data_IF_626497805347
#
_entry.id   IF_626497805347
#
_cell.length_a   1.000
_cell.length_b   1.000
_cell.length_c   1.000
_cell.angle_alpha   90.00
_cell.angle_beta   90.00
_cell.angle_gamma   90.00
#
_symmetry.space_group_name_H-M   'P 1'
#
loop_
_entity.id
_entity.type
_entity.pdbx_description
1 polymer ?
#
# COMPACT_ATOMS: atom_id res chain seq x y z
N UNK A 1 17.73 18.13 9.00
CA UNK A 1 18.19 17.25 8.15
C UNK A 1 17.30 18.10 7.17
N UNK A 2 17.77 17.72 5.89
CA UNK A 2 16.61 17.82 4.63
C UNK A 2 16.08 16.67 4.56
N UNK A 3 15.43 16.72 4.25
CA UNK A 3 14.22 15.47 3.64
C UNK A 3 14.88 14.96 2.43
N UNK A 4 15.79 13.90 3.07
CA UNK A 4 16.53 12.84 1.90
C UNK A 4 15.52 12.84 0.73
N UNK A 5 15.37 13.71 -0.40
CA UNK A 5 14.99 12.83 -1.53
C UNK A 5 16.43 11.72 -1.93
N UNK A 6 15.95 10.67 -2.00
CA UNK A 6 16.26 9.68 -2.50
C UNK A 6 16.57 9.40 -3.47
N UNK A 7 17.14 9.89 -4.84
CA UNK A 7 17.10 9.89 -6.33
C UNK A 7 17.03 8.42 -6.59
N UNK A 8 15.68 7.89 -7.01
CA UNK A 8 16.04 6.80 -8.11
C UNK A 8 16.56 6.57 -8.79
N UNK A 9 17.21 5.21 -9.05
CA UNK A 9 18.06 5.43 -10.12
C UNK A 9 17.45 5.25 -11.45
N UNK A 10 18.09 5.13 -12.41
CA UNK A 10 17.07 5.13 -14.11
C UNK A 10 16.17 4.39 -14.16
N UNK A 11 17.07 2.84 -14.07
CA UNK A 11 16.25 1.82 -14.05
C UNK A 11 15.34 1.77 -13.23
N UNK A 12 14.94 2.04 -12.16
CA UNK A 12 13.79 1.85 -10.98
C UNK A 12 12.49 2.99 -11.82
N UNK A 13 12.99 4.45 -12.15
CA UNK A 13 12.47 4.89 -13.15
C UNK A 13 12.13 4.47 -14.41
N UNK A 14 12.38 3.65 -15.25
CA UNK A 14 12.67 3.30 -16.49
C UNK A 14 11.40 1.84 -15.56
N UNK A 15 11.98 1.27 -14.71
CA UNK A 15 10.50 0.00 -14.53
C UNK A 15 9.26 0.53 -14.63
N UNK A 16 9.38 1.67 -13.67
CA UNK A 16 7.95 2.66 -13.19
C UNK A 16 7.09 3.21 -14.96
N UNK A 17 8.11 3.71 -15.55
CA UNK A 17 7.42 3.73 -16.99
C UNK A 17 6.83 3.20 -17.48
N UNK A 18 7.68 1.72 -17.39
CA UNK A 18 7.23 0.71 -18.45
C UNK A 18 5.24 0.38 -17.45
N UNK A 19 5.49 0.21 -16.05
CA UNK A 19 4.33 -0.10 -15.22
C UNK A 19 3.50 0.20 -15.61
N UNK A 20 4.08 2.03 -16.22
CA UNK A 20 2.71 3.06 -16.37
C UNK A 20 1.94 3.07 -17.81
N UNK A 21 2.46 2.52 -18.67
CA UNK A 21 2.67 2.42 -19.77
C UNK A 21 1.69 1.21 -20.29
N UNK A 22 1.68 0.01 -19.56
CA UNK A 22 0.87 -1.16 -19.56
C UNK A 22 -0.83 -0.97 -18.50
N UNK A 23 -0.04 -0.39 -17.34
CA UNK A 23 -1.15 0.22 -16.76
C UNK A 23 -2.14 1.77 -17.81
N UNK A 24 -1.52 2.39 -18.81
CA UNK A 24 -2.13 3.48 -19.24
C UNK A 24 -3.43 2.71 -20.45
N UNK A 25 -3.32 1.50 -20.57
CA UNK A 25 -4.04 0.53 -22.02
C UNK A 25 -5.29 0.50 -21.09
N UNK A 26 -6.06 1.66 -21.12
CA UNK A 26 -7.34 1.61 -20.24
C UNK A 26 -8.52 0.21 -20.84
N UNK A 27 -7.70 -0.68 -21.58
CA UNK A 27 -8.48 -1.80 -22.15
C UNK A 27 -9.50 -2.21 -20.71
N UNK A 28 -11.14 -2.09 -20.49
CA UNK A 28 -11.43 -2.94 -19.80
C UNK A 28 -11.22 -4.38 -20.09
N UNK A 29 -11.52 -4.92 -18.54
CA UNK A 29 -10.92 -5.97 -18.08
C UNK A 29 -12.10 -7.51 -18.56
N UNK A 30 -11.14 -8.33 -19.39
CA UNK A 30 -12.45 -9.31 -19.76
C UNK A 30 -13.33 -9.88 -18.60
N UNK A 31 -14.31 -10.33 -19.17
CA UNK A 31 -15.49 -11.03 -18.54
C UNK A 31 -14.94 -11.60 -17.06
N UNK A 32 -14.18 -12.66 -17.52
CA UNK A 32 -13.07 -13.55 -16.87
C UNK A 32 -12.43 -12.80 -16.12
N UNK A 33 -11.44 -12.00 -16.12
CA UNK A 33 -10.91 -10.90 -15.68
C UNK A 33 -11.61 -10.44 -14.51
N UNK A 34 -12.36 -9.94 -14.82
CA UNK A 34 -13.78 -9.63 -13.52
C UNK A 34 -14.30 -10.25 -12.72
N UNK A 35 -14.81 -11.28 -13.53
CA UNK A 35 -15.13 -12.56 -12.24
C UNK A 35 -13.81 -13.00 -11.45
N UNK A 36 -12.20 -13.05 -12.01
CA UNK A 36 -11.19 -13.75 -11.04
C UNK A 36 -11.17 -12.43 -10.15
N UNK A 37 -11.59 -11.14 -10.59
CA UNK A 37 -11.30 -9.59 -9.48
C UNK A 37 -12.19 -10.14 -8.51
N UNK A 38 -13.43 -9.94 -9.43
CA UNK A 38 -14.77 -10.53 -8.08
C UNK A 38 -14.64 -11.38 -6.67
N UNK A 39 -14.35 -12.77 -7.41
CA UNK A 39 -14.27 -13.75 -6.48
C UNK A 39 -13.26 -14.21 -5.76
N UNK A 40 -11.81 -13.33 -5.79
CA UNK A 40 -10.41 -12.62 -5.27
C UNK A 40 -11.20 -11.75 -4.16
N UNK A 41 -11.83 -10.82 -4.73
CA UNK A 41 -12.84 -10.13 -3.32
C UNK A 41 -13.67 -10.74 -2.26
N UNK A 42 -14.20 -11.52 -2.80
CA UNK A 42 -15.19 -12.25 -1.71
C UNK A 42 -14.64 -13.01 -1.10
N UNK A 43 -13.67 -13.77 -1.55
CA UNK A 43 -12.74 -14.96 -1.12
C UNK A 43 -12.43 -14.75 0.31
N UNK A 44 -11.98 -13.62 0.76
CA UNK A 44 -11.67 -13.37 2.23
C UNK A 44 -12.50 -12.42 2.88
N UNK A 45 -13.48 -12.42 2.44
CA UNK A 45 -15.45 -11.85 3.09
C UNK A 45 -14.50 -10.60 3.91
N UNK A 46 -13.63 -9.62 2.86
CA UNK A 46 -13.21 -8.43 3.54
C UNK A 46 -14.11 -6.93 2.71
N UNK A 47 -14.46 -7.51 1.37
CA UNK A 47 -15.14 -6.77 0.56
C UNK A 47 -16.22 -7.26 -0.17
N UNK A 48 -17.34 -7.60 0.88
CA UNK A 48 -18.39 -8.57 0.39
C UNK A 48 -19.38 -7.35 -0.43
N UNK A 49 -19.85 -7.57 -1.45
CA UNK A 49 -20.76 -6.75 -2.45
C UNK A 49 -20.55 -5.07 -2.48
N UNK A 50 -18.98 -4.96 -2.80
CA UNK A 50 -18.58 -3.87 -2.76
C UNK A 50 -18.33 -2.66 -1.51
N UNK A 51 -18.28 -3.47 -0.35
CA UNK A 51 -18.72 -2.85 0.66
C UNK A 51 -17.15 -2.84 1.43
N UNK A 52 -15.87 -2.30 1.20
CA UNK A 52 -14.91 -3.18 1.78
C UNK A 52 -14.36 -2.88 3.41
N UNK A 53 -14.46 -3.61 3.94
CA UNK A 53 -13.71 -3.64 5.48
C UNK A 53 -12.78 -2.36 5.36
N UNK A 54 -12.49 -1.88 6.78
CA UNK A 54 -11.60 -0.98 7.43
C UNK A 54 -10.22 -1.67 7.39
N UNK A 55 -9.76 -2.74 6.99
CA UNK A 55 -8.74 -3.79 7.19
C UNK A 55 -8.51 -3.84 5.63
N UNK A 56 -9.46 -3.78 4.46
CA UNK A 56 -9.09 -4.06 3.43
C UNK A 56 -8.98 -2.76 2.57
N UNK A 57 -9.85 -1.42 3.41
CA UNK A 57 -9.16 -0.23 3.22
C UNK A 57 -7.88 0.57 3.18
N UNK A 58 -7.63 -0.16 4.44
CA UNK A 58 -5.98 -0.02 5.18
C UNK A 58 -4.98 -0.19 3.84
N UNK A 59 -5.27 -1.44 3.55
CA UNK A 59 -3.92 -2.42 2.55
C UNK A 59 -4.30 -1.52 1.80
N UNK A 60 -5.59 -1.51 0.55
CA UNK A 60 -5.30 -0.40 -0.54
C UNK A 60 -4.68 0.73 -0.65
N UNK A 61 -5.01 1.51 0.49
CA UNK A 61 -4.30 2.73 0.62
C UNK A 61 -2.99 2.41 0.77
N UNK A 62 -2.50 1.93 1.31
CA UNK A 62 -1.42 1.33 1.61
C UNK A 62 -0.35 1.41 0.36
N UNK A 63 -0.67 0.07 -0.37
CA UNK A 63 -0.29 -0.04 -1.92
C UNK A 63 -0.07 0.90 -2.78
N UNK A 64 -1.82 2.23 -2.77
CA UNK A 64 -1.66 2.97 -3.53
C UNK A 64 -0.46 4.04 -3.01
N UNK A 65 -0.27 4.39 -2.38
CA UNK A 65 0.65 5.29 -1.74
C UNK A 65 1.61 4.93 -1.76
N UNK A 66 2.64 4.14 -2.03
CA UNK A 66 3.87 3.19 -2.13
C UNK A 66 3.65 2.75 -3.80
N UNK A 67 2.42 2.38 -4.71
CA UNK A 67 2.49 2.20 -6.41
C UNK A 67 1.83 3.42 -7.19
N UNK A 68 1.01 4.06 -6.30
CA UNK A 68 0.70 4.80 -7.47
C UNK A 68 0.99 6.38 -7.58
N UNK A 69 1.73 7.03 -8.41
CA UNK A 69 2.42 8.23 -8.60
C UNK A 69 1.32 9.13 -8.51
N UNK A 70 0.10 9.04 -8.73
CA UNK A 70 -1.02 10.04 -8.86
C UNK A 70 -1.58 10.32 -7.34
N UNK A 71 -1.38 9.46 -6.93
CA UNK A 71 -1.64 9.14 -5.10
C UNK A 71 -1.35 10.46 -4.52
N UNK A 72 -2.33 11.68 -3.77
CA UNK A 72 -1.95 12.82 -3.20
C UNK A 72 -0.56 12.19 -2.41
N UNK A 73 -0.36 11.54 -1.71
CA UNK A 73 1.02 11.25 -0.75
C UNK A 73 2.07 10.17 -1.47
N UNK A 74 2.04 10.25 -2.33
CA UNK A 74 3.06 9.20 -3.22
C UNK A 74 4.60 9.90 -2.68
N UNK A 75 4.62 11.17 -2.89
CA UNK A 75 5.59 11.67 -2.71
C UNK A 75 6.25 11.36 -0.96
N UNK A 76 5.78 11.07 -0.22
CA UNK A 76 6.48 10.90 1.16
C UNK A 76 6.25 9.06 0.99
N UNK A 77 5.83 8.48 0.41
CA UNK A 77 5.98 6.91 0.68
C UNK A 77 6.99 6.37 -0.80
N UNK A 78 5.85 6.03 -1.60
CA UNK A 78 6.60 5.70 -2.79
C UNK A 78 7.65 6.58 -3.88
N UNK A 79 7.52 7.62 -3.58
CA UNK A 79 8.20 8.83 -4.44
C UNK A 79 9.65 8.63 -3.75
N UNK A 80 9.75 8.12 -2.05
CA UNK A 80 10.51 8.01 -1.22
C UNK A 80 11.71 6.81 -1.42
N UNK A 81 10.79 5.83 -2.25
CA UNK A 81 11.46 4.57 -2.73
C UNK A 81 10.77 3.59 -1.37
N UNK A 82 9.67 3.79 -0.77
CA UNK A 82 9.11 2.81 0.20
C UNK A 82 8.14 2.12 -0.64
N UNK A 83 8.89 0.48 -0.40
CA UNK A 83 7.55 -0.40 -1.12
C UNK A 83 7.02 -1.35 -0.15
N UNK A 84 5.95 -1.99 -0.67
CA UNK A 84 5.25 -2.78 -0.11
C UNK A 84 5.78 -4.27 -0.58
N UNK A 85 6.17 -5.21 0.60
CA UNK A 85 7.14 -6.72 0.26
C UNK A 85 6.12 -7.59 -0.45
N UNK A 86 6.38 -8.56 -1.28
CA UNK A 86 5.95 -8.68 -2.23
C UNK A 86 4.75 -9.77 -1.31
N UNK A 87 5.08 -10.49 -0.31
CA UNK A 87 3.94 -11.21 0.50
C UNK A 87 2.35 -9.96 0.17
N UNK A 88 2.93 -8.86 0.23
CA UNK A 88 1.60 -8.05 0.63
C UNK A 88 0.92 -7.30 -0.52
N UNK A 89 1.49 -7.77 -1.52
CA UNK A 89 0.52 -7.54 -3.05
C UNK A 89 -0.72 -8.68 -3.20
N UNK A 90 -0.70 -9.30 -2.05
CA UNK A 90 -1.55 -10.24 -1.97
C UNK A 90 -2.42 -9.65 -0.47
N UNK A 91 -3.89 -9.56 -0.34
CA UNK A 91 -4.61 -9.27 0.53
C UNK A 91 -4.15 -10.55 1.73
N UNK A 92 -4.63 -10.96 1.13
CA UNK A 92 -4.34 -12.53 2.20
C UNK A 92 -3.62 -12.95 2.73
N UNK A 93 -2.05 -12.34 2.13
CA UNK A 93 -0.89 -12.20 3.10
C UNK A 93 -0.40 -11.33 3.96
N UNK A 94 -0.99 -9.93 3.22
CA UNK A 94 -1.31 -9.18 4.63
C UNK A 94 -2.04 -9.45 5.95
N UNK A 95 -3.26 -10.02 5.69
CA UNK A 95 -4.38 -10.21 6.29
C UNK A 95 -3.80 -11.52 7.72
N UNK A 96 -3.14 -12.01 6.76
CA UNK A 96 -2.13 -13.24 7.75
C UNK A 96 -1.28 -12.80 8.56
N UNK A 97 -0.59 -11.97 8.28
CA UNK A 97 0.57 -11.13 9.10
C UNK A 97 -0.08 -10.19 9.86
N UNK A 98 -0.81 -9.58 9.81
CA UNK A 98 -1.50 -8.19 10.33
C UNK A 98 -2.83 -8.58 11.35
N UNK A 99 -3.40 -9.60 10.78
CA UNK A 99 -5.35 -9.64 10.91
C UNK A 99 -5.87 -8.47 11.24
N UNK A 100 -6.79 -8.33 11.45
CA UNK A 100 -7.74 -7.31 11.40
C UNK A 100 -7.58 -6.51 12.06
N UNK A 101 -8.09 -5.18 11.22
CA UNK A 101 -7.58 -3.80 11.68
C UNK A 101 -8.04 -3.64 13.32
N UNK A 102 -7.79 -3.43 14.26
CA UNK A 102 -8.15 -2.94 15.60
C UNK A 102 -9.23 -2.18 15.59
N UNK A 103 -10.24 -1.79 16.66
CA UNK A 103 -10.82 -0.32 16.20
C UNK A 103 -10.01 0.84 16.89
N UNK A 104 -10.29 1.71 16.25
CA UNK A 104 -9.02 2.82 16.98
C UNK A 104 -7.67 3.12 16.59
N UNK A 105 -6.93 1.75 16.11
CA UNK A 105 -5.57 1.63 15.70
C UNK A 105 -5.85 1.81 13.84
N UNK A 106 -4.52 2.19 13.43
CA UNK A 106 -4.56 2.12 12.00
C UNK A 106 -2.71 1.22 12.13
N UNK A 107 -2.31 1.52 10.41
CA UNK A 107 -1.56 0.85 10.73
C UNK A 107 0.04 1.68 10.48
N UNK A 108 0.63 1.67 11.39
CA UNK A 108 2.57 2.28 11.14
C UNK A 108 3.38 1.36 11.13
N UNK A 109 4.44 1.80 10.81
CA UNK A 109 5.66 1.31 9.84
C UNK A 109 6.26 1.80 11.73
N UNK A 110 7.18 0.96 12.35
CA UNK A 110 8.12 1.22 13.49
C UNK A 110 9.51 2.56 12.94
N UNK A 111 9.91 1.87 11.46
CA UNK A 111 10.90 2.24 10.77
C UNK A 111 10.14 3.21 9.85
N UNK A 112 10.24 4.74 10.18
CA UNK A 112 9.62 5.66 8.75
C UNK A 112 10.06 5.47 7.83
N UNK A 113 11.58 5.46 7.71
CA UNK A 113 12.11 4.80 6.51
C UNK A 113 12.38 3.65 5.81
N UNK A 114 11.55 2.44 6.62
CA UNK A 114 11.40 1.02 6.05
C UNK A 114 10.36 0.74 5.12
N UNK A 115 10.19 0.06 4.72
CA UNK A 115 9.42 -0.35 3.65
C UNK A 115 7.98 -0.94 4.86
N UNK A 116 6.92 -1.43 3.88
CA UNK A 116 5.61 -2.01 4.28
C UNK A 116 5.99 -3.29 4.41
N UNK A 117 5.71 -4.08 5.16
CA UNK A 117 6.69 -5.61 5.62
C UNK A 117 6.52 -6.21 7.53
N UNK A 118 6.32 -7.42 7.10
CA UNK A 118 6.21 -7.99 8.55
C UNK A 118 6.85 -7.54 9.85
N UNK A 119 7.69 -7.22 9.40
CA UNK A 119 8.46 -6.95 10.39
C UNK A 119 8.52 -5.18 10.88
N UNK A 120 8.17 -4.68 10.31
CA UNK A 120 8.09 -3.20 10.22
C UNK A 120 7.22 -2.88 10.61
N UNK A 121 5.71 -3.03 10.57
CA UNK A 121 4.77 -2.73 10.48
C UNK A 121 3.86 -3.40 11.79
N UNK A 122 2.78 -2.46 12.14
CA UNK A 122 1.89 -2.61 13.48
C UNK A 122 1.13 -1.95 13.68
N UNK A 123 -0.04 -2.20 14.30
CA UNK A 123 -0.92 -1.71 14.88
C UNK A 123 -0.88 -0.63 15.66
N UNK A 124 -1.53 0.81 15.51
CA UNK A 124 -0.85 1.89 16.67
C UNK A 124 -1.83 2.49 16.98
N UNK A 125 -1.80 3.30 17.57
CA UNK A 125 -3.16 4.53 18.02
C UNK A 125 -2.29 5.76 17.45
N UNK A 126 -3.07 6.65 17.81
CA UNK A 126 -2.98 7.87 16.62
C UNK A 126 -1.35 8.60 17.49
N UNK A 127 -2.11 8.75 18.81
CA UNK A 127 -0.89 9.11 19.76
C UNK A 127 0.95 8.48 19.63
N UNK A 128 0.53 7.52 19.10
CA UNK A 128 1.63 6.34 18.85
C UNK A 128 2.67 6.97 17.62
N UNK A 129 1.61 6.93 16.51
CA UNK A 129 1.84 7.31 14.92
C UNK A 129 2.89 8.46 15.13
N UNK A 130 1.86 9.59 16.12
CA UNK A 130 2.38 11.20 15.79
C UNK A 130 3.96 10.96 16.49
N UNK A 131 3.86 10.53 17.72
CA UNK A 131 5.29 10.03 18.32
C UNK A 131 6.30 9.65 17.07
N UNK A 132 6.07 8.78 16.34
CA UNK A 132 6.79 7.74 15.58
C UNK A 132 6.96 8.75 14.40
N UNK A 133 6.02 9.90 13.83
CA UNK A 133 5.96 10.82 12.84
C UNK A 133 7.22 11.79 12.54
N UNK A 134 7.93 11.86 11.58
CA UNK A 134 8.81 12.28 11.24
C UNK A 134 8.74 14.11 11.56
N UNK A 135 9.84 14.78 12.30
CA UNK A 135 9.45 15.76 12.50
C UNK A 135 8.92 17.17 11.22
N UNK A 136 8.16 17.67 11.41
CA UNK A 136 7.44 18.43 10.18
C UNK A 136 8.17 19.76 10.36
N UNK A 137 8.67 20.05 8.89
CA UNK A 137 8.97 21.38 9.31
C UNK A 137 8.57 22.32 8.53
#
# INVERSE_FOLDING_TARGET
MPRGVYPRSEAQLEGMRERFRAAGAKTKPSAEARQRMSEERTRHGHDPHGKPSKTYQCWRNMRTRCENPNATRYADYGGRGITVCERWHDFAGFLADMGEQPPGLTLDRKDNDGNYEPGNCRWATRAEQNRNQRPRR
#
